data_IF_586653880092
#
_entry.id   IF_586653880092
#
_cell.length_a   1.000
_cell.length_b   1.000
_cell.length_c   1.000
_cell.angle_alpha   90.00
_cell.angle_beta   90.00
_cell.angle_gamma   90.00
#
_symmetry.space_group_name_H-M   'P 1'
#
loop_
_entity.id
_entity.type
_entity.pdbx_description
1 polymer ?
#
# COMPACT_ATOMS: atom_id res chain seq x y z
N UNK A 1 7.71 -31.49 22.87
CA UNK A 1 7.65 -29.71 21.90
C UNK A 1 6.48 -29.00 22.60
N UNK A 2 7.24 -27.95 23.88
CA UNK A 2 6.80 -27.33 24.59
C UNK A 2 7.10 -25.64 23.99
N UNK A 3 5.86 -25.18 23.64
CA UNK A 3 5.26 -23.83 22.89
C UNK A 3 5.36 -22.89 24.23
N UNK A 4 6.71 -22.62 24.23
CA UNK A 4 6.39 -21.37 25.75
C UNK A 4 5.68 -20.00 25.20
N UNK A 5 4.53 -19.88 25.26
CA UNK A 5 3.61 -18.96 24.97
C UNK A 5 4.14 -18.09 25.29
N UNK A 6 4.91 -17.01 25.98
CA UNK A 6 4.82 -15.75 26.40
C UNK A 6 3.69 -14.52 25.89
N UNK A 7 3.44 -14.16 26.87
CA UNK A 7 2.31 -13.13 26.74
C UNK A 7 2.42 -12.17 25.61
N UNK A 8 1.40 -12.06 24.61
CA UNK A 8 1.56 -11.28 23.45
C UNK A 8 2.32 -9.60 22.94
N UNK A 9 3.60 -10.16 22.84
CA UNK A 9 4.87 -9.33 23.32
C UNK A 9 4.28 -8.31 22.37
N UNK A 10 4.86 -7.12 22.87
CA UNK A 10 4.60 -5.40 22.09
C UNK A 10 5.32 -5.94 21.01
N UNK A 11 4.72 -6.02 20.09
CA UNK A 11 5.83 -6.22 18.46
C UNK A 11 5.59 -5.61 17.50
N UNK A 12 6.63 -4.92 17.75
CA UNK A 12 6.90 -3.54 16.97
C UNK A 12 7.17 -3.91 15.02
N UNK A 13 6.62 -2.89 14.40
CA UNK A 13 6.56 -3.16 13.22
C UNK A 13 7.95 -3.42 12.40
N UNK A 14 8.98 -2.88 13.12
CA UNK A 14 10.64 -2.79 12.61
C UNK A 14 10.57 -1.59 11.79
N UNK A 15 11.76 -2.14 10.80
CA UNK A 15 11.84 -1.28 9.80
C UNK A 15 11.11 -1.41 8.67
N UNK A 16 10.14 -0.42 7.99
CA UNK A 16 8.67 -0.40 6.94
C UNK A 16 9.39 0.76 5.94
N UNK A 17 9.30 0.04 4.84
CA UNK A 17 9.31 1.31 3.74
C UNK A 17 8.01 1.62 3.02
N UNK A 18 7.54 2.74 3.03
CA UNK A 18 6.27 3.12 2.25
C UNK A 18 6.12 3.61 1.50
N UNK A 19 5.65 3.14 0.59
CA UNK A 19 5.15 3.89 -0.92
C UNK A 19 4.05 4.91 -0.92
N UNK A 20 4.48 5.91 -1.60
CA UNK A 20 3.29 7.01 -1.23
C UNK A 20 3.16 7.77 -0.40
N UNK A 21 4.01 7.74 1.18
CA UNK A 21 4.10 7.98 2.14
C UNK A 21 4.58 9.47 2.30
N UNK A 22 4.07 10.56 1.80
CA UNK A 22 3.89 12.16 1.56
C UNK A 22 2.76 12.54 1.83
N UNK A 23 1.52 11.56 1.77
CA UNK A 23 -0.13 11.96 2.06
C UNK A 23 -1.09 10.84 2.34
N UNK A 24 -1.96 11.41 2.63
CA UNK A 24 -3.23 10.21 2.30
C UNK A 24 -2.40 8.83 3.33
N UNK A 25 -3.12 7.83 2.54
CA UNK A 25 -3.03 6.47 3.60
C UNK A 25 -1.26 5.80 3.96
N UNK A 26 -0.57 6.56 3.06
CA UNK A 26 0.96 6.49 3.10
C UNK A 26 1.57 6.88 3.93
N UNK A 27 0.69 8.15 4.58
CA UNK A 27 1.67 9.24 5.91
C UNK A 27 0.29 8.59 6.96
N UNK A 28 -0.24 8.49 6.98
CA UNK A 28 -0.92 8.01 8.04
C UNK A 28 -0.11 6.49 8.66
N UNK A 29 0.46 5.79 7.85
CA UNK A 29 0.74 4.40 7.74
C UNK A 29 2.36 4.86 8.44
N UNK A 30 2.88 5.92 7.52
CA UNK A 30 4.36 6.05 8.18
C UNK A 30 4.31 6.61 9.67
N UNK A 31 3.50 7.49 9.93
CA UNK A 31 3.01 7.96 11.24
C UNK A 31 2.81 6.99 11.98
N UNK A 32 1.39 5.84 11.92
CA UNK A 32 1.42 4.38 13.21
C UNK A 32 2.73 3.74 12.96
N UNK A 33 3.47 3.57 12.22
CA UNK A 33 4.41 3.04 12.28
C UNK A 33 5.82 3.22 13.63
N UNK A 34 6.18 4.74 12.80
CA UNK A 34 6.28 5.56 14.11
C UNK A 34 6.15 5.58 15.26
N UNK A 35 5.24 5.53 15.72
CA UNK A 35 4.21 5.89 16.94
C UNK A 35 4.33 4.67 17.42
N UNK A 36 4.53 3.49 17.01
CA UNK A 36 4.49 2.26 17.31
C UNK A 36 5.76 1.78 17.70
N UNK A 37 6.75 2.52 17.68
CA UNK A 37 8.07 2.30 17.78
C UNK A 37 8.82 1.18 16.58
N UNK A 38 8.60 1.70 15.17
CA UNK A 38 8.97 1.58 13.88
C UNK A 38 10.12 2.24 13.50
N UNK A 39 10.75 1.64 12.59
CA UNK A 39 11.14 3.24 12.06
C UNK A 39 10.40 3.09 10.06
N UNK A 40 10.02 3.72 9.92
CA UNK A 40 9.41 3.82 8.38
C UNK A 40 10.22 4.64 7.92
N UNK A 41 10.27 4.52 6.54
CA UNK A 41 11.14 5.51 5.43
C UNK A 41 10.01 5.19 3.75
N UNK A 42 10.12 6.45 3.52
CA UNK A 42 8.96 6.88 2.52
C UNK A 42 9.62 6.97 1.64
N UNK A 43 8.83 6.37 0.29
CA UNK A 43 9.31 6.35 -1.00
C UNK A 43 8.02 7.62 -1.87
N UNK A 44 8.58 8.57 -2.24
CA UNK A 44 7.29 9.31 -3.14
C UNK A 44 7.97 10.17 -4.40
N UNK A 45 7.53 11.04 -4.78
CA UNK A 45 7.22 12.20 -5.67
C UNK A 45 7.72 13.31 -5.18
N UNK A 46 7.19 13.40 -3.78
CA UNK A 46 7.53 14.67 -2.89
C UNK A 46 7.55 14.48 -1.81
N UNK A 47 8.38 15.15 -0.63
CA UNK A 47 8.74 14.86 0.39
C UNK A 47 7.67 15.08 1.35
N UNK A 48 6.96 14.16 2.46
CA UNK A 48 6.57 14.24 3.16
C UNK A 48 6.46 15.33 4.26
N UNK A 49 5.33 16.11 4.43
CA UNK A 49 5.31 17.09 6.05
C UNK A 49 5.73 16.31 7.04
N UNK A 50 5.86 15.35 7.39
CA UNK A 50 6.12 15.00 8.81
C UNK A 50 8.25 14.44 8.54
N UNK A 51 8.94 14.25 9.89
CA UNK A 51 10.44 14.34 10.21
C UNK A 51 10.01 12.66 9.80
N UNK A 52 10.31 12.17 8.66
CA UNK A 52 10.23 10.60 8.31
C UNK A 52 11.50 10.66 7.36
N UNK A 53 12.25 9.69 7.45
CA UNK A 53 13.43 9.44 6.70
C UNK A 53 12.91 9.30 5.09
N UNK A 54 13.20 9.71 3.89
CA UNK A 54 12.65 9.75 2.81
C UNK A 54 13.41 9.76 1.11
N UNK A 55 13.53 9.40 0.03
CA UNK A 55 13.82 9.38 -1.15
C UNK A 55 12.98 9.78 -1.94
N UNK A 56 13.33 10.71 -2.96
CA UNK A 56 12.17 11.09 -3.80
C UNK A 56 12.26 10.44 -5.01
N UNK A 57 11.01 9.49 -5.98
CA UNK A 57 10.85 8.60 -6.49
C UNK A 57 10.14 8.93 -7.46
N UNK A 58 9.97 8.94 -9.08
CA UNK A 58 8.56 8.12 -9.28
C UNK A 58 8.58 6.68 -9.88
N UNK A 59 7.52 6.01 -8.75
CA UNK A 59 7.18 4.52 -9.13
C UNK A 59 6.93 3.92 -10.81
N UNK A 60 6.62 5.06 -11.47
CA UNK A 60 6.82 4.68 -12.80
C UNK A 60 7.76 4.58 -13.61
N UNK A 61 8.95 5.11 -13.22
CA UNK A 61 10.11 4.39 -13.54
C UNK A 61 10.97 3.44 -12.33
N UNK A 62 10.49 1.91 -12.77
CA UNK A 62 10.67 0.55 -12.65
C UNK A 62 12.21 0.65 -12.24
N UNK A 63 12.88 0.96 -12.59
CA UNK A 63 14.66 1.15 -12.22
C UNK A 63 14.53 1.51 -11.31
N UNK A 64 14.35 2.99 -11.35
CA UNK A 64 14.62 4.26 -10.12
C UNK A 64 13.88 3.09 -8.62
N UNK A 65 12.67 3.15 -9.01
CA UNK A 65 12.02 2.34 -7.76
C UNK A 65 12.59 1.36 -7.71
N UNK A 66 13.51 0.22 -8.43
CA UNK A 66 14.08 -0.82 -7.63
C UNK A 66 15.14 -0.10 -6.92
N UNK A 67 16.33 0.53 -7.44
CA UNK A 67 17.28 1.02 -6.79
C UNK A 67 17.07 2.32 -5.65
N UNK A 68 16.26 2.53 -5.94
CA UNK A 68 15.68 3.67 -3.86
C UNK A 68 15.17 2.37 -3.19
N UNK A 69 14.36 1.05 -3.31
CA UNK A 69 14.81 -0.06 -2.50
C UNK A 69 15.89 -0.50 -2.04
N UNK A 70 16.91 -0.72 -2.58
CA UNK A 70 18.42 -1.08 -2.33
C UNK A 70 18.69 -0.01 -1.81
N UNK A 71 18.65 1.03 -2.17
CA UNK A 71 19.45 2.15 -0.79
C UNK A 71 18.68 2.42 0.46
N UNK A 72 17.13 2.27 0.33
CA UNK A 72 16.46 2.61 1.29
C UNK A 72 16.74 1.22 2.87
N UNK A 73 17.10 0.20 2.18
CA UNK A 73 17.11 -1.13 2.98
C UNK A 73 18.90 -0.97 3.48
N UNK A 74 19.75 -0.23 2.59
CA UNK A 74 21.05 0.02 3.07
C UNK A 74 21.02 0.83 4.43
N UNK A 75 20.54 2.08 4.00
CA UNK A 75 20.22 2.75 5.06
C UNK A 75 19.41 3.13 6.24
N UNK A 76 18.28 1.86 6.22
CA UNK A 76 17.76 1.41 7.47
C UNK A 76 18.72 0.50 7.89
N UNK A 77 19.46 -0.87 7.32
CA UNK A 77 20.09 -1.82 7.89
C UNK A 77 19.55 -3.12 7.81
N UNK A 78 18.35 -2.76 8.04
CA UNK A 78 17.06 -4.17 7.47
C UNK A 78 16.09 -3.27 7.02
N UNK A 79 14.93 -4.62 6.67
CA UNK A 79 14.04 -4.31 6.02
C UNK A 79 13.36 -5.69 6.55
N UNK A 80 11.98 -5.25 7.31
CA UNK A 80 10.98 -6.16 8.14
C UNK A 80 9.66 -5.75 7.41
N UNK A 81 9.10 -4.77 6.61
CA UNK A 81 8.03 -4.73 6.16
C UNK A 81 8.08 -3.77 4.92
N UNK A 82 7.34 -3.81 3.98
CA UNK A 82 6.87 -3.12 3.05
C UNK A 82 5.36 -2.81 2.66
N UNK A 83 4.81 -1.50 2.17
CA UNK A 83 3.61 -1.02 2.45
C UNK A 83 3.53 -0.13 0.96
N UNK A 84 2.93 -0.40 0.17
CA UNK A 84 2.78 -0.10 -1.47
C UNK A 84 1.45 0.91 -1.73
N UNK A 85 1.38 2.05 -1.23
CA UNK A 85 0.24 2.78 -0.80
C UNK A 85 0.27 3.55 -1.64
N UNK A 86 1.12 4.16 -2.55
CA UNK A 86 1.41 4.84 -3.73
C UNK A 86 0.15 4.82 -4.58
N UNK A 87 -0.66 5.49 -5.36
CA UNK A 87 -1.51 5.27 -6.01
C UNK A 87 -1.74 6.52 -7.05
N UNK A 88 -2.56 6.70 -8.19
CA UNK A 88 -2.88 7.49 -8.89
C UNK A 88 -4.04 7.31 -9.41
N UNK A 89 -5.06 8.16 -10.34
CA UNK A 89 -6.08 7.71 -10.55
C UNK A 89 -6.27 8.61 -12.18
N UNK A 90 -7.25 8.43 -13.15
CA UNK A 90 -7.55 9.04 -14.61
C UNK A 90 -9.46 8.93 -14.84
N UNK A 91 -9.81 9.59 -14.29
CA UNK A 91 -11.17 9.28 -14.29
C UNK A 91 -11.82 9.95 -15.96
N UNK A 92 -12.89 8.92 -16.20
CA UNK A 92 -13.50 9.60 -17.24
C UNK A 92 -13.72 8.07 -18.53
N UNK A 93 -14.83 8.43 -19.36
CA UNK A 93 -14.78 7.39 -20.50
C UNK A 93 -13.67 7.12 -21.07
N UNK A 94 -13.40 5.60 -21.07
CA UNK A 94 -12.04 4.84 -22.13
C UNK A 94 -11.78 5.81 -23.17
N UNK A 95 -12.62 6.18 -23.89
CA UNK A 95 -12.17 6.95 -25.02
C UNK A 95 -12.16 8.51 -24.92
N UNK A 96 -12.01 9.24 -23.72
CA UNK A 96 -11.92 10.49 -23.48
C UNK A 96 -10.51 10.80 -22.56
N UNK A 97 -10.45 9.71 -22.03
CA UNK A 97 -9.19 9.56 -20.71
C UNK A 97 -7.90 9.55 -21.94
N UNK A 98 -6.58 10.49 -22.12
CA UNK A 98 -5.57 10.59 -22.61
C UNK A 98 -4.72 9.49 -22.23
N UNK A 99 -4.20 8.26 -23.12
CA UNK A 99 -3.54 7.25 -23.07
C UNK A 99 -2.24 7.07 -22.12
N UNK A 100 -1.71 8.21 -22.32
CA UNK A 100 -0.70 8.46 -21.90
C UNK A 100 -0.75 8.45 -19.74
N UNK A 101 -2.02 8.99 -19.63
CA UNK A 101 -2.71 9.28 -18.54
C UNK A 101 -2.88 7.71 -18.10
N UNK A 102 -3.88 7.40 -18.97
CA UNK A 102 -4.48 5.92 -18.38
C UNK A 102 -3.28 4.90 -18.16
N UNK A 103 -1.91 4.66 -18.94
CA UNK A 103 -0.87 4.12 -19.04
C UNK A 103 0.03 4.23 -17.73
N UNK A 104 -0.21 5.69 -17.15
CA UNK A 104 0.23 6.21 -15.56
C UNK A 104 -0.06 5.23 -14.86
N UNK A 105 -1.65 5.54 -14.58
CA UNK A 105 -2.33 4.49 -13.47
C UNK A 105 -1.72 3.02 -13.48
N UNK A 106 -2.06 2.53 -14.32
CA UNK A 106 -1.22 0.99 -14.53
C UNK A 106 0.38 0.88 -14.05
N UNK A 107 0.97 1.77 -15.16
CA UNK A 107 2.60 2.22 -14.20
C UNK A 107 2.96 2.53 -12.73
N UNK A 108 2.15 3.29 -12.42
CA UNK A 108 2.15 3.63 -10.83
C UNK A 108 1.97 2.43 -9.99
N UNK A 109 0.46 2.27 -10.17
CA UNK A 109 -0.42 1.27 -9.33
C UNK A 109 0.03 -0.15 -9.45
N UNK A 110 0.18 -0.46 -10.61
CA UNK A 110 0.50 -2.00 -10.32
C UNK A 110 2.22 -2.26 -10.80
N UNK A 111 2.44 -1.68 -11.57
CA UNK A 111 4.23 -2.26 -12.05
C UNK A 111 5.44 -1.20 -11.23
N UNK A 112 4.73 0.04 -10.61
CA UNK A 112 5.49 0.38 -9.65
C UNK A 112 5.67 -0.58 -7.99
N UNK A 113 3.89 -1.14 -7.83
CA UNK A 113 4.06 -2.19 -6.63
C UNK A 113 5.19 -3.40 -6.94
N UNK A 114 4.74 -4.24 -7.83
CA UNK A 114 5.29 -5.10 -8.38
C UNK A 114 7.05 -4.71 -8.51
N UNK A 115 7.24 -3.96 -8.69
CA UNK A 115 8.98 -3.25 -9.08
C UNK A 115 9.54 -3.22 -7.65
N UNK A 116 8.87 -2.71 -6.63
CA UNK A 116 9.15 -2.59 -4.99
C UNK A 116 9.16 -3.40 -4.15
N UNK A 117 8.19 -4.35 -4.75
CA UNK A 117 7.83 -5.41 -3.74
C UNK A 117 9.09 -6.59 -3.97
N UNK A 118 9.44 -7.05 -5.93
CA UNK A 118 10.49 -7.59 -6.14
C UNK A 118 11.73 -7.14 -5.31
N UNK A 119 11.91 -6.11 -5.35
CA UNK A 119 13.30 -5.38 -5.09
C UNK A 119 13.70 -5.81 -3.66
N UNK A 120 12.68 -5.68 -2.63
CA UNK A 120 12.35 -5.57 -1.59
C UNK A 120 12.45 -7.22 -0.99
N UNK A 121 12.00 -8.82 -1.68
CA UNK A 121 11.63 -9.14 -1.58
C UNK A 121 13.27 -10.57 -0.82
N UNK A 122 14.63 -10.26 -1.20
CA UNK A 122 15.61 -10.39 -0.94
C UNK A 122 15.50 -10.24 0.64
N UNK A 123 15.60 -8.91 0.90
CA UNK A 123 15.80 -8.51 2.25
C UNK A 123 14.70 -8.88 3.00
N UNK A 124 13.67 -8.94 2.94
CA UNK A 124 12.35 -9.51 3.43
C UNK A 124 12.41 -11.00 4.03
N UNK A 125 13.05 -11.56 3.23
CA UNK A 125 13.29 -13.26 3.13
C UNK A 125 14.55 -13.23 4.14
N UNK A 126 14.95 -12.25 4.41
CA UNK A 126 16.34 -12.17 5.85
C UNK A 126 15.14 -12.39 7.09
N UNK A 127 14.36 -11.58 6.80
CA UNK A 127 13.85 -10.97 8.33
C UNK A 127 12.76 -11.53 8.41
N UNK A 128 12.16 -12.64 7.80
CA UNK A 128 10.51 -12.75 7.57
C UNK A 128 9.92 -12.28 7.39
N UNK A 129 10.35 -11.44 6.71
CA UNK A 129 9.16 -9.89 6.67
C UNK A 129 8.00 -9.98 6.20
N UNK A 130 7.37 -9.15 5.88
CA UNK A 130 5.66 -8.76 5.67
C UNK A 130 5.85 -7.81 4.29
N UNK A 131 4.52 -7.98 3.44
CA UNK A 131 4.70 -7.05 2.55
C UNK A 131 2.73 -6.84 2.64
N UNK A 132 2.40 -5.75 2.91
CA UNK A 132 1.01 -4.90 2.74
C UNK A 132 1.35 -4.32 1.58
N UNK A 133 -0.09 -4.78 0.05
CA UNK A 133 -0.20 -4.56 -0.88
C UNK A 133 -1.62 -3.54 -0.16
N UNK A 134 -1.72 -2.24 -1.36
CA UNK A 134 -2.98 -1.67 -0.61
C UNK A 134 -3.84 -2.04 -2.38
N UNK A 135 -4.78 -2.26 -2.37
CA UNK A 135 -5.59 -2.36 -3.54
C UNK A 135 -6.70 -1.43 -3.28
N UNK A 136 -8.23 -1.91 -3.30
CA UNK A 136 -9.42 -0.85 -3.41
C UNK A 136 -10.43 -1.90 -3.78
N UNK A 137 -11.54 -1.10 -3.09
CA UNK A 137 -12.92 -2.28 -3.32
C UNK A 137 -13.43 -1.99 -5.11
N UNK A 138 -12.58 -1.24 -5.80
CA UNK A 138 -12.55 -1.17 -7.36
C UNK A 138 -11.40 -2.27 -7.75
N UNK A 139 -10.69 -2.60 -6.67
CA UNK A 139 -10.24 -3.92 -7.37
C UNK A 139 -10.69 -5.49 -7.09
N UNK A 140 -12.13 -4.94 -6.87
CA UNK A 140 -12.59 -6.38 -6.50
C UNK A 140 -14.18 -6.17 -7.18
N UNK A 141 -14.67 -4.89 -7.52
CA UNK A 141 -16.07 -4.39 -8.36
C UNK A 141 -15.63 -3.04 -9.47
N UNK A 142 -15.83 -3.45 -10.66
CA UNK A 142 -14.97 -2.83 -11.57
C UNK A 142 -16.82 -1.59 -11.41
N UNK A 143 -16.22 -0.08 -11.88
CA UNK A 143 -17.56 1.14 -11.91
C UNK A 143 -16.87 1.56 -13.46
N UNK A 144 -17.77 2.16 -14.19
CA UNK A 144 -17.59 2.46 -15.57
C UNK A 144 -16.54 4.24 -14.83
N UNK A 145 -16.27 4.22 -16.16
CA UNK A 145 -15.42 5.72 -16.31
C UNK A 145 -13.90 6.00 -15.53
N UNK A 146 -13.47 4.47 -14.72
CA UNK A 146 -12.35 4.16 -13.83
C UNK A 146 -12.04 2.77 -14.35
N UNK A 147 -11.71 2.72 -15.79
CA UNK A 147 -11.14 1.41 -16.80
C UNK A 147 -9.54 1.51 -16.57
N UNK A 148 -8.99 2.51 -16.06
CA UNK A 148 -7.11 2.35 -15.69
C UNK A 148 -6.77 2.08 -14.54
N UNK A 149 -7.83 2.85 -13.09
CA UNK A 149 -8.14 2.25 -11.96
C UNK A 149 -8.34 0.94 -11.68
N UNK A 150 -9.56 0.28 -11.93
CA UNK A 150 -10.08 -0.70 -11.96
C UNK A 150 -8.92 -1.77 -12.67
N UNK A 151 -8.39 -1.71 -13.38
CA UNK A 151 -7.58 -2.65 -14.51
C UNK A 151 -6.31 -2.52 -13.30
N UNK A 152 -5.86 -1.57 -12.90
CA UNK A 152 -4.76 -1.27 -11.97
C UNK A 152 -4.72 -1.81 -10.68
N UNK A 153 -5.82 -1.72 -10.01
CA UNK A 153 -6.27 -2.28 -8.87
C UNK A 153 -6.64 -3.90 -8.92
N UNK A 154 -7.43 -4.10 -10.07
CA UNK A 154 -7.85 -5.67 -10.13
C UNK A 154 -6.02 -6.81 -10.44
N UNK A 155 -4.85 -5.91 -11.11
CA UNK A 155 -3.74 -6.70 -11.21
C UNK A 155 -3.34 -6.37 -9.88
N UNK A 156 -3.49 -5.64 -8.97
CA UNK A 156 -2.97 -5.85 -7.70
C UNK A 156 -2.90 -6.98 -6.89
N UNK A 157 -4.45 -7.17 -6.71
CA UNK A 157 -5.31 -7.93 -6.06
C UNK A 157 -4.53 -9.42 -6.36
N UNK A 158 -4.91 -9.63 -7.73
CA UNK A 158 -4.05 -10.79 -8.55
C UNK A 158 -2.65 -11.22 -8.17
N UNK A 159 -1.67 -10.30 -8.28
CA UNK A 159 -0.50 -10.00 -8.10
C UNK A 159 -0.33 -10.35 -6.34
N UNK A 160 -0.93 -9.69 -5.93
CA UNK A 160 -1.27 -10.34 -4.23
C UNK A 160 -1.41 -11.39 -3.92
N UNK A 161 -1.96 -11.90 -4.32
CA UNK A 161 -2.63 -13.64 -4.05
C UNK A 161 -1.54 -14.51 -4.35
N UNK A 162 -1.06 -14.26 -5.58
CA UNK A 162 0.15 -15.02 -6.22
C UNK A 162 1.31 -15.26 -5.56
N UNK A 163 2.02 -13.87 -5.39
CA UNK A 163 3.16 -13.66 -4.66
C UNK A 163 2.91 -14.06 -3.57
N UNK A 164 1.39 -14.10 -2.41
CA UNK A 164 1.23 -15.09 -1.10
C UNK A 164 1.49 -16.59 -1.33
N UNK A 165 1.14 -17.23 -2.34
CA UNK A 165 1.75 -18.15 -2.92
C UNK A 165 3.04 -19.28 -2.79
N UNK A 166 3.52 -18.01 -4.02
CA UNK A 166 4.96 -18.36 -3.73
C UNK A 166 5.39 -17.87 -2.92
N UNK A 167 5.79 -16.67 -1.81
CA UNK A 167 6.40 -16.84 -0.72
C UNK A 167 5.81 -17.63 0.58
N UNK A 168 4.90 -18.66 0.72
CA UNK A 168 4.51 -18.83 1.61
C UNK A 168 5.58 -19.57 2.65
N UNK A 169 5.25 -19.31 3.95
CA UNK A 169 6.28 -19.75 5.26
C UNK A 169 7.65 -19.00 5.16
N UNK A 170 7.83 -17.82 4.14
CA UNK A 170 9.06 -17.16 4.20
C UNK A 170 8.76 -15.58 4.17
N UNK A 171 8.33 -15.16 3.56
CA UNK A 171 7.69 -13.95 3.74
C UNK A 171 5.72 -13.74 3.81
N UNK A 172 5.29 -13.00 4.74
CA UNK A 172 3.95 -12.68 5.09
C UNK A 172 3.49 -11.72 4.31
N UNK A 173 2.30 -11.93 3.18
CA UNK A 173 1.50 -11.21 2.15
C UNK A 173 0.05 -11.07 2.53
N UNK A 174 0.10 -9.28 2.85
CA UNK A 174 -1.58 -8.82 3.16
C UNK A 174 -1.67 -8.26 1.99
N UNK A 175 -3.62 -8.17 1.43
CA UNK A 175 -4.02 -7.72 0.79
C UNK A 175 -4.76 -6.77 1.39
N UNK A 176 -4.51 -5.14 1.47
CA UNK A 176 -5.63 -4.54 2.02
C UNK A 176 -6.57 -4.15 0.83
N UNK A 177 -7.54 -3.93 1.11
CA UNK A 177 -8.33 -3.17 0.34
C UNK A 177 -9.47 -2.38 1.09
N UNK A 178 -8.87 -1.15 1.20
CA UNK A 178 -9.85 0.06 1.17
C UNK A 178 -11.31 0.42 0.71
N UNK A 179 -12.16 0.76 1.26
CA UNK A 179 -13.09 1.78 0.54
C UNK A 179 -12.15 2.87 0.65
N UNK A 180 -13.49 3.81 0.36
CA UNK A 180 -13.68 5.61 0.58
C UNK A 180 -12.75 6.06 1.42
N UNK A 181 -11.68 6.96 1.48
CA UNK A 181 -11.25 7.65 2.19
C UNK A 181 -10.90 8.83 2.17
N UNK A 182 -10.67 9.49 3.19
CA UNK A 182 -10.74 11.36 3.31
C UNK A 182 -9.12 11.67 2.98
N UNK A 183 -9.07 11.77 1.70
CA UNK A 183 -7.86 12.26 1.65
C UNK A 183 -7.49 12.72 0.17
N UNK A 184 -6.71 13.43 -0.03
CA UNK A 184 -6.11 14.26 -1.54
C UNK A 184 -6.24 13.88 -2.38
N UNK A 185 -6.55 12.20 -2.46
CA UNK A 185 -6.79 11.61 -4.09
C UNK A 185 -7.57 11.81 -4.64
N UNK A 186 -8.68 12.67 -4.09
CA UNK A 186 -9.88 13.35 -5.09
C UNK A 186 -9.62 14.46 -5.29
N UNK A 187 -8.71 15.34 -4.82
CA UNK A 187 -8.66 16.89 -5.18
C UNK A 187 -8.63 17.08 -6.86
N UNK A 188 -7.49 16.47 -7.13
CA UNK A 188 -7.58 16.59 -9.09
C UNK A 188 -8.76 16.12 -10.26
N UNK A 189 -9.81 15.65 -9.24
CA UNK A 189 -11.17 14.90 -9.97
C UNK A 189 -11.50 15.93 -10.70
N UNK A 190 -12.39 15.55 -11.88
CA UNK A 190 -14.01 16.27 -12.09
C UNK A 190 -14.69 16.48 -11.04
N UNK A 191 -15.21 17.03 -10.90
CA UNK A 191 -16.34 17.38 -9.82
C UNK A 191 -17.37 16.28 -9.49
N UNK A 192 -17.84 15.51 -10.44
CA UNK A 192 -18.66 14.34 -11.00
C UNK A 192 -18.19 13.18 -10.37
N UNK A 193 -16.96 13.08 -10.44
CA UNK A 193 -16.41 12.00 -9.77
C UNK A 193 -15.08 11.94 -8.20
N UNK A 194 -16.04 13.12 -7.95
CA UNK A 194 -15.63 13.22 -6.68
C UNK A 194 -16.46 12.71 -5.80
N UNK A 195 -15.89 12.48 -4.13
CA UNK A 195 -17.51 11.96 -3.55
C UNK A 195 -18.42 12.91 -3.27
N UNK A 196 -19.12 13.02 -2.87
CA UNK A 196 -20.24 13.74 -1.84
C UNK A 196 -19.96 14.30 -1.53
N UNK A 197 -20.51 15.72 -0.42
CA UNK A 197 -20.28 16.33 0.34
C UNK A 197 -20.46 15.75 1.44
N UNK A 198 -21.35 14.90 1.79
CA UNK A 198 -22.26 14.06 2.89
C UNK A 198 -21.55 12.74 2.97
N UNK A 199 -20.74 12.61 1.89
CA UNK A 199 -20.26 10.64 1.81
C UNK A 199 -19.38 10.42 3.05
N UNK A 200 -20.07 9.41 3.26
CA UNK A 200 -19.30 9.09 4.78
C UNK A 200 -17.60 8.37 3.92
N UNK A 201 -16.85 8.35 4.36
CA UNK A 201 -15.55 7.83 3.99
C UNK A 201 -14.47 8.12 5.53
N UNK A 202 -13.84 6.87 5.51
CA UNK A 202 -12.80 6.65 6.22
C UNK A 202 -11.93 7.01 6.85
N UNK A 203 -11.28 7.81 7.92
CA UNK A 203 -9.72 8.41 8.27
C UNK A 203 -8.73 7.54 7.78
N UNK A 204 -7.61 8.11 6.78
CA UNK A 204 -6.89 6.89 6.33
C UNK A 204 -6.23 6.47 7.98
N UNK A 205 -6.10 7.34 8.92
CA UNK A 205 -5.74 6.73 10.18
C UNK A 205 -6.01 5.37 10.87
N UNK A 206 -7.48 5.11 10.80
CA UNK A 206 -8.30 4.31 10.81
C UNK A 206 -7.90 3.22 10.25
N UNK A 207 -7.81 2.88 8.78
CA UNK A 207 -6.95 2.45 7.97
C UNK A 207 -5.72 1.79 8.15
N UNK A 208 -4.71 2.47 8.45
CA UNK A 208 -3.58 2.98 8.93
C UNK A 208 -2.69 1.58 9.76
N UNK A 209 -4.33 1.20 10.92
CA UNK A 209 -4.45 0.42 11.90
C UNK A 209 -4.25 -0.54 11.81
N UNK A 210 -5.29 -1.11 10.08
CA UNK A 210 -5.28 -2.23 9.93
C UNK A 210 -4.15 -2.82 8.82
N UNK A 211 -2.96 -2.13 8.65
CA UNK A 211 -1.54 -2.00 8.22
C UNK A 211 -0.98 -2.60 9.54
N UNK A 212 -0.96 -1.90 10.61
CA UNK A 212 -0.05 -2.14 11.74
C UNK A 212 -0.69 -3.36 11.76
N UNK A 213 -2.08 -3.56 12.29
CA UNK A 213 -2.35 -4.89 12.73
C UNK A 213 -1.87 -6.27 11.26
N UNK A 214 -1.88 -6.01 10.15
CA UNK A 214 -0.89 -6.99 9.46
C UNK A 214 0.76 -7.31 9.72
N UNK A 215 1.20 -5.80 9.79
CA UNK A 215 2.73 -5.62 10.19
C UNK A 215 3.09 -6.78 11.78
N UNK A 216 2.49 -6.36 12.52
CA UNK A 216 2.62 -6.77 14.03
C UNK A 216 1.89 -8.29 14.37
N UNK A 217 1.76 -8.80 13.01
CA UNK A 217 1.27 -10.15 13.41
C UNK A 217 2.57 -11.45 13.83
N UNK A 218 2.38 -12.12 14.32
CA UNK A 218 3.36 -12.82 14.66
C UNK A 218 3.98 -13.94 13.19
N UNK A 219 5.55 -14.67 13.14
CA UNK A 219 6.00 -15.26 12.74
C UNK A 219 4.86 -16.56 12.21
N UNK A 220 4.52 -16.94 11.09
CA UNK A 220 3.55 -18.23 11.08
C UNK A 220 2.30 -17.69 10.69
N UNK A 221 1.97 -16.44 11.07
CA UNK A 221 0.59 -15.96 11.12
C UNK A 221 0.49 -14.58 10.51
N UNK A 222 -0.71 -14.81 9.60
CA UNK A 222 -0.65 -13.91 8.45
C UNK A 222 -2.37 -13.33 8.19
N UNK A 223 -2.31 -12.25 8.29
CA UNK A 223 -3.49 -11.30 7.65
C UNK A 223 -3.71 -11.47 6.34
N UNK A 224 -4.34 -12.91 5.57
CA UNK A 224 -4.38 -12.71 4.12
C UNK A 224 -4.99 -11.43 3.44
N UNK A 225 -6.21 -11.11 3.81
CA UNK A 225 -6.83 -10.48 3.10
C UNK A 225 -7.72 -9.26 4.29
N UNK A 226 -7.75 -7.53 3.89
CA UNK A 226 -8.19 -6.78 5.34
C UNK A 226 -9.00 -5.59 4.35
N UNK A 227 -10.11 -6.03 4.35
CA UNK A 227 -11.30 -5.30 3.72
C UNK A 227 -12.19 -4.39 5.35
N UNK A 228 -11.77 -2.61 4.82
CA UNK A 228 -11.54 -1.84 5.58
C UNK A 228 -12.65 -0.78 4.99
N UNK A 229 -13.66 -1.11 4.76
CA UNK A 229 -14.40 0.23 4.48
C UNK A 229 -15.35 1.03 4.96
N UNK A 230 -16.07 2.20 4.65
CA UNK A 230 -17.19 2.53 5.44
C UNK A 230 -18.49 1.69 5.96
N UNK A 231 -18.85 1.98 6.94
CA UNK A 231 -20.35 0.98 7.09
C UNK A 231 -21.49 1.07 6.04
N UNK A 232 -21.24 2.21 4.92
CA UNK A 232 -22.33 2.77 3.82
C UNK A 232 -21.89 2.60 2.54
N UNK A 233 -20.56 1.91 2.39
CA UNK A 233 -19.83 2.00 1.21
C UNK A 233 -20.78 1.23 0.34
N UNK A 234 -20.53 1.81 -0.95
CA UNK A 234 -21.53 1.48 -2.15
C UNK A 234 -20.66 0.58 -3.03
N UNK A 235 -19.43 0.60 -3.04
CA UNK A 235 -18.48 -0.25 -4.03
C UNK A 235 -17.93 -1.48 -3.33
N UNK A 236 -18.81 -1.67 -2.48
CA UNK A 236 -18.84 -3.01 -1.92
C UNK A 236 -19.69 -2.73 -0.60
N UNK A 237 -20.46 -4.85 -0.53
CA UNK A 237 -20.31 -5.88 -1.51
C UNK A 237 -20.62 -5.30 -2.96
#
# INVERSE_FOLDING_TARGET
>A
MTATDGPAQDRRPGAVLVTGGASGLGAAVALAVRDAGGRPFVLDLVSPSSEVDHELVDLADRGAAAAAVGRAAERMGRLDGVVTAAGVDACGPLGSVPADAWERVVAVNLLGTAAVVRAALPHLERTAGKVVTVASTLGLRALPDATAYCASKFGVVGFTRALAAETAGRVGVTLLVPGGMHTAFFDGRPEQYKPAADAKLNRPEDVAQAVLFALCQPPGCEARELLVAPSTESSWP
#
